data_IF_060764923328
#
_entry.id   IF_060764923328
#
_cell.length_a   1.000
_cell.length_b   1.000
_cell.length_c   1.000
_cell.angle_alpha   90.00
_cell.angle_beta   90.00
_cell.angle_gamma   90.00
#
_symmetry.space_group_name_H-M   'P 1'
#
loop_
_entity.id
_entity.type
_entity.pdbx_description
1 polymer ?
#
# COMPACT_ATOMS: atom_id res chain seq x y z
N UNK A 1 12.92 -35.51 14.48
CA UNK A 1 11.95 -35.49 14.06
C UNK A 1 10.91 -34.29 14.21
N UNK A 2 11.20 -33.53 15.40
CA UNK A 2 10.73 -32.20 16.03
C UNK A 2 10.93 -31.22 15.23
N UNK A 3 12.22 -31.49 14.54
CA UNK A 3 12.60 -29.77 14.14
C UNK A 3 12.24 -29.69 12.44
N UNK A 4 12.09 -31.17 11.95
CA UNK A 4 11.38 -31.69 10.47
C UNK A 4 9.86 -30.64 10.64
N UNK A 5 9.40 -30.81 11.54
CA UNK A 5 7.42 -30.86 11.38
C UNK A 5 7.01 -29.53 11.80
N UNK A 6 8.27 -28.32 12.32
CA UNK A 6 8.42 -27.17 12.62
C UNK A 6 8.75 -26.27 11.22
N UNK A 7 9.36 -26.82 10.60
CA UNK A 7 10.22 -26.15 9.38
C UNK A 7 8.82 -26.39 8.06
N UNK A 8 8.19 -27.66 8.20
CA UNK A 8 7.07 -27.86 7.22
C UNK A 8 6.06 -26.84 7.25
N UNK A 9 5.70 -26.51 8.85
CA UNK A 9 4.27 -25.81 9.25
C UNK A 9 4.65 -23.94 8.63
N UNK A 10 5.99 -23.88 8.64
CA UNK A 10 6.49 -22.31 8.47
C UNK A 10 6.48 -21.58 7.10
N UNK A 11 6.72 -23.00 5.76
CA UNK A 11 6.56 -22.97 4.48
C UNK A 11 5.38 -22.54 4.43
N UNK A 12 4.59 -23.16 4.64
CA UNK A 12 3.05 -22.76 4.04
C UNK A 12 1.90 -21.91 4.94
N UNK A 13 2.81 -21.16 5.78
CA UNK A 13 2.03 -20.16 6.25
C UNK A 13 2.65 -18.67 5.44
N UNK A 14 3.55 -18.59 4.76
CA UNK A 14 4.10 -17.65 4.23
C UNK A 14 3.37 -18.17 2.61
N UNK A 15 3.32 -19.28 2.29
CA UNK A 15 2.92 -19.47 0.81
C UNK A 15 1.10 -19.16 0.83
N UNK A 16 0.60 -19.65 1.96
CA UNK A 16 -1.01 -18.66 1.83
C UNK A 16 -0.95 -17.37 2.05
N UNK A 17 -0.24 -16.45 2.78
CA UNK A 17 -0.83 -14.81 2.40
C UNK A 17 -0.02 -14.67 1.11
N UNK A 18 0.62 -15.30 0.21
CA UNK A 18 0.83 -15.20 -0.82
C UNK A 18 -0.02 -15.47 -2.10
N UNK A 19 -0.75 -16.69 -1.70
CA UNK A 19 -1.66 -17.14 -2.19
C UNK A 19 -2.92 -16.50 -2.28
N UNK A 20 -3.54 -15.99 -1.46
CA UNK A 20 -4.72 -15.27 -0.83
C UNK A 20 -4.92 -13.83 -1.58
N UNK A 21 -3.51 -13.54 -1.92
CA UNK A 21 -3.81 -12.21 -3.10
C UNK A 21 -4.22 -12.40 -4.44
N UNK A 22 -4.16 -14.04 -5.00
CA UNK A 22 -4.29 -14.16 -6.10
C UNK A 22 -5.37 -15.08 -6.68
N UNK A 23 -6.20 -15.88 -5.52
CA UNK A 23 -7.57 -16.62 -5.55
C UNK A 23 -8.70 -16.06 -5.46
N UNK A 24 -9.15 -14.79 -4.78
CA UNK A 24 -10.44 -13.51 -5.37
C UNK A 24 -10.61 -13.37 -6.33
N UNK A 25 -9.27 -13.22 -7.47
CA UNK A 25 -9.63 -13.16 -9.11
C UNK A 25 -9.94 -14.32 -9.52
N UNK A 26 -9.63 -15.23 -9.41
CA UNK A 26 -9.47 -16.40 -10.21
C UNK A 26 -10.88 -17.21 -10.00
N UNK A 27 -11.55 -17.31 -8.87
CA UNK A 27 -12.88 -17.66 -8.59
C UNK A 27 -13.85 -16.80 -9.54
N UNK A 28 -13.85 -16.04 -9.19
CA UNK A 28 -14.88 -14.96 -10.01
C UNK A 28 -15.23 -15.30 -11.61
N UNK A 29 -13.58 -15.33 -12.21
CA UNK A 29 -13.49 -15.17 -13.37
C UNK A 29 -14.36 -16.56 -14.64
N UNK A 30 -13.97 -18.08 -13.17
CA UNK A 30 -14.44 -19.52 -13.40
C UNK A 30 -15.99 -19.26 -13.49
N UNK A 31 -17.02 -18.38 -12.73
CA UNK A 31 -18.05 -18.50 -11.91
C UNK A 31 -18.47 -18.03 -13.58
N UNK A 32 -18.49 -16.79 -13.61
CA UNK A 32 -19.20 -16.31 -15.00
C UNK A 32 -18.70 -17.02 -16.07
N UNK A 33 -17.71 -18.30 -16.47
CA UNK A 33 -18.25 -18.83 -17.82
C UNK A 33 -19.19 -20.19 -18.00
N UNK A 34 -20.06 -20.07 -16.42
CA UNK A 34 -21.17 -21.34 -16.77
C UNK A 34 -21.93 -21.24 -16.83
N UNK A 35 -22.77 -19.66 -17.13
CA UNK A 35 -23.93 -18.94 -16.54
C UNK A 35 -24.42 -18.76 -18.09
N UNK A 36 -23.26 -18.48 -19.19
CA UNK A 36 -23.34 -17.78 -20.53
C UNK A 36 -24.30 -19.11 -21.91
N UNK A 37 -25.03 -19.91 -21.94
CA UNK A 37 -25.04 -20.50 -23.23
C UNK A 37 -24.18 -19.76 -24.72
N UNK A 38 -23.80 -21.11 -25.50
CA UNK A 38 -23.45 -20.35 -26.99
C UNK A 38 -24.11 -19.69 -28.26
N UNK A 39 -25.18 -19.09 -27.66
CA UNK A 39 -25.68 -18.62 -28.69
C UNK A 39 -25.91 -17.30 -29.09
N UNK A 40 -24.79 -16.42 -28.53
CA UNK A 40 -25.04 -14.61 -29.41
C UNK A 40 -23.35 -14.70 -29.81
N UNK A 41 -22.83 -15.63 -30.18
CA UNK A 41 -21.35 -15.74 -31.16
C UNK A 41 -21.56 -15.39 -31.90
N UNK A 42 -23.23 -15.79 -32.68
CA UNK A 42 -23.53 -15.63 -34.05
C UNK A 42 -23.81 -14.41 -35.01
N UNK A 43 -23.49 -13.26 -34.28
CA UNK A 43 -24.69 -12.16 -34.74
C UNK A 43 -23.49 -10.78 -34.61
N UNK A 44 -22.84 -10.71 -34.80
CA UNK A 44 -21.60 -9.40 -35.13
C UNK A 44 -20.54 -10.10 -35.77
N UNK A 45 -21.05 -10.48 -37.21
CA UNK A 45 -20.41 -11.11 -37.96
C UNK A 45 -21.06 -10.30 -39.59
N UNK A 46 -22.04 -9.59 -39.19
CA UNK A 46 -22.34 -9.12 -40.84
C UNK A 46 -22.66 -7.37 -40.52
N UNK A 47 -22.19 -6.36 -40.09
CA UNK A 47 -21.92 -5.33 -40.48
C UNK A 47 -20.05 -5.08 -40.67
N UNK A 48 -19.45 -5.55 -41.56
CA UNK A 48 -18.80 -4.83 -42.24
C UNK A 48 -18.72 -5.17 -44.11
N UNK A 49 -19.51 -4.08 -44.68
CA UNK A 49 -19.37 -3.96 -45.57
C UNK A 49 -20.23 -2.29 -46.21
N UNK A 50 -18.94 -1.50 -46.05
CA UNK A 50 -19.29 -0.21 -47.27
C UNK A 50 -18.39 0.14 -47.15
N UNK A 51 -17.74 0.59 -48.11
CA UNK A 51 -16.52 1.56 -48.73
C UNK A 51 -16.53 2.65 -48.82
N UNK A 52 -15.58 3.83 -48.58
CA UNK A 52 -15.01 5.08 -49.14
C UNK A 52 -13.97 5.58 -48.98
N UNK A 53 -13.42 5.10 -50.04
CA UNK A 53 -11.75 5.94 -50.43
C UNK A 53 -11.77 7.39 -50.03
N UNK A 54 -10.56 7.56 -48.74
CA UNK A 54 -10.42 8.58 -49.34
C UNK A 54 -8.55 8.50 -49.34
N UNK A 55 -8.06 8.26 -49.96
CA UNK A 55 -6.39 8.45 -49.65
C UNK A 55 -5.79 9.83 -48.74
N UNK A 56 -5.20 9.56 -47.83
CA UNK A 56 -4.30 10.32 -47.41
C UNK A 56 -3.51 10.16 -46.15
N UNK A 57 -1.68 9.96 -46.37
CA UNK A 57 -1.24 10.33 -45.32
C UNK A 57 -0.55 8.96 -44.77
N UNK A 58 0.31 8.32 -45.37
CA UNK A 58 0.94 7.08 -44.44
C UNK A 58 1.43 7.98 -43.09
N UNK A 59 1.31 7.20 -42.16
CA UNK A 59 1.95 8.22 -40.69
C UNK A 59 1.65 6.74 -40.04
N UNK A 60 2.94 6.36 -39.97
CA UNK A 60 3.43 5.25 -39.02
C UNK A 60 4.37 5.76 -38.05
N UNK A 61 3.75 7.09 -37.49
CA UNK A 61 4.29 7.50 -35.74
C UNK A 61 3.68 6.52 -35.04
N UNK A 62 4.52 5.65 -34.80
CA UNK A 62 5.13 5.04 -33.07
C UNK A 62 5.56 5.94 -32.24
N UNK A 63 4.67 6.89 -32.20
CA UNK A 63 4.85 8.16 -31.30
C UNK A 63 6.01 7.75 -29.77
N UNK A 64 6.97 8.39 -29.52
CA UNK A 64 7.91 8.38 -28.76
C UNK A 64 7.16 8.36 -27.55
N UNK A 65 7.03 7.59 -26.94
CA UNK A 65 6.70 7.49 -25.40
C UNK A 65 6.54 8.30 -24.34
N UNK A 66 5.43 9.70 -24.14
CA UNK A 66 6.07 10.63 -23.48
C UNK A 66 6.18 10.58 -22.04
N UNK A 67 6.71 11.61 -21.61
CA UNK A 67 6.98 11.35 -19.92
C UNK A 67 5.15 11.83 -19.56
N UNK A 68 4.26 12.67 -19.84
CA UNK A 68 3.25 13.02 -19.81
C UNK A 68 2.09 11.78 -19.58
N UNK A 69 2.31 10.82 -20.94
CA UNK A 69 1.38 9.94 -21.04
C UNK A 69 1.85 8.60 -19.51
N UNK A 70 3.24 8.30 -19.51
CA UNK A 70 3.44 8.14 -18.09
C UNK A 70 3.10 8.14 -16.95
N UNK A 71 3.34 9.61 -16.47
CA UNK A 71 2.68 10.40 -15.52
C UNK A 71 1.08 9.85 -15.08
N UNK A 72 0.72 10.31 -16.50
CA UNK A 72 -1.01 9.85 -16.22
C UNK A 72 -1.66 8.76 -16.05
N UNK A 73 -0.45 7.71 -16.75
CA UNK A 73 -1.29 6.26 -16.30
C UNK A 73 -0.53 5.39 -15.22
N UNK A 74 0.73 6.41 -13.96
CA UNK A 74 1.09 5.96 -13.11
C UNK A 74 0.00 6.06 -12.24
N UNK A 75 -0.87 7.27 -12.19
CA UNK A 75 -1.61 8.24 -11.79
C UNK A 75 -3.00 7.54 -11.68
N UNK A 76 -3.47 6.71 -12.73
CA UNK A 76 -4.67 6.20 -13.03
C UNK A 76 -4.48 5.00 -12.80
N UNK A 77 -3.72 3.78 -13.38
CA UNK A 77 -3.67 2.74 -12.76
C UNK A 77 -2.50 2.56 -11.54
N UNK A 78 -1.73 3.00 -11.02
CA UNK A 78 -1.10 2.86 -9.85
C UNK A 78 -1.91 3.59 -8.64
N UNK A 79 -1.72 4.82 -8.62
CA UNK A 79 -1.82 5.55 -7.36
C UNK A 79 -3.17 5.63 -6.89
N UNK A 80 -4.47 5.78 -8.48
CA UNK A 80 -5.41 5.81 -8.10
C UNK A 80 -6.24 4.40 -7.26
N UNK A 81 -6.07 3.39 -7.91
CA UNK A 81 -6.41 2.04 -7.65
C UNK A 81 -5.96 1.23 -6.43
N UNK A 82 -4.85 1.57 -5.96
CA UNK A 82 -3.81 1.26 -5.05
C UNK A 82 -4.93 1.71 -3.64
N UNK A 83 -5.21 3.10 -3.88
CA UNK A 83 -5.81 3.81 -2.56
C UNK A 83 -7.23 3.13 -2.69
N UNK A 84 -7.82 2.91 -3.89
CA UNK A 84 -9.49 2.42 -3.78
C UNK A 84 -8.99 1.13 -3.37
N UNK A 85 -8.09 0.30 -3.23
CA UNK A 85 -7.51 -1.27 -2.58
C UNK A 85 -7.64 -0.87 -1.23
N UNK A 86 -6.78 0.30 -0.59
CA UNK A 86 -6.89 0.09 1.09
C UNK A 86 -8.15 0.40 1.51
N UNK A 87 -8.59 1.70 1.03
CA UNK A 87 -9.80 1.79 1.49
C UNK A 87 -11.24 0.58 0.86
N UNK A 88 -10.78 -0.26 0.83
CA UNK A 88 -11.52 -1.67 0.64
C UNK A 88 -11.79 -2.37 1.79
N UNK A 89 -10.22 -2.72 2.31
CA UNK A 89 -10.03 -3.29 3.15
C UNK A 89 -10.36 -2.50 4.55
N UNK A 90 -10.34 -0.74 4.37
CA UNK A 90 -10.49 -0.41 5.75
C UNK A 90 -11.78 -1.00 6.36
N UNK A 91 -12.87 -0.49 5.34
CA UNK A 91 -14.24 -1.16 5.26
C UNK A 91 -14.51 -2.62 5.77
N UNK A 92 -14.28 -3.45 4.98
CA UNK A 92 -13.88 -4.72 5.71
C UNK A 92 -13.55 -4.98 7.12
N UNK A 93 -12.38 -4.31 7.09
CA UNK A 93 -11.96 -4.45 8.76
C UNK A 93 -13.14 -3.47 9.67
N UNK A 94 -13.46 -2.71 8.94
CA UNK A 94 -14.36 -2.17 9.89
C UNK A 94 -15.34 -2.58 10.48
N UNK A 95 -16.09 -3.00 9.53
CA UNK A 95 -17.47 -4.17 9.32
C UNK A 95 -17.28 -5.37 10.49
N UNK A 96 -15.66 -5.61 10.46
CA UNK A 96 -15.68 -7.14 11.10
C UNK A 96 -15.56 -6.28 12.45
N UNK A 97 -14.61 -5.45 12.92
CA UNK A 97 -14.46 -4.82 14.28
C UNK A 97 -15.99 -4.46 14.95
N UNK A 98 -16.86 -3.57 13.90
CA UNK A 98 -18.22 -3.20 14.78
C UNK A 98 -18.78 -4.07 14.71
N UNK A 99 -19.12 -5.56 14.55
CA UNK A 99 -20.06 -6.70 14.64
C UNK A 99 -19.51 -7.49 15.49
N UNK A 100 -18.06 -6.90 16.34
CA UNK A 100 -17.60 -7.70 17.74
C UNK A 100 -18.28 -7.32 18.61
N UNK A 101 -18.88 -7.86 19.92
CA UNK A 101 -19.58 -7.42 20.72
C UNK A 101 -18.95 -8.45 21.98
N UNK A 102 -18.59 -7.83 23.16
CA UNK A 102 -18.09 -8.24 24.10
C UNK A 102 -19.13 -9.73 24.85
N UNK A 103 -17.84 -10.39 24.85
CA UNK A 103 -18.51 -11.69 26.13
C UNK A 103 -19.37 -12.54 24.45
N UNK A 104 -19.76 -12.01 23.56
CA UNK A 104 -20.47 -12.90 21.89
C UNK A 104 -19.79 -13.20 20.90
N UNK A 105 -18.46 -12.89 21.35
CA UNK A 105 -17.87 -13.17 19.96
C UNK A 105 -17.26 -14.61 20.32
N UNK A 106 -16.36 -15.33 19.10
CA UNK A 106 -15.85 -16.64 19.39
C UNK A 106 -14.04 -15.95 18.73
N UNK A 107 -13.30 -17.40 18.94
CA UNK A 107 -11.80 -16.81 18.65
C UNK A 107 -11.70 -17.06 17.00
N UNK A 108 -12.74 -17.74 16.59
CA UNK A 108 -13.07 -17.49 14.92
C UNK A 108 -12.95 -16.38 14.67
N UNK A 109 -13.77 -15.31 15.11
CA UNK A 109 -14.49 -14.26 14.48
C UNK A 109 -12.86 -12.97 14.51
N UNK A 110 -12.14 -13.29 15.83
CA UNK A 110 -10.76 -12.24 16.14
C UNK A 110 -10.17 -12.58 15.13
N UNK A 111 -10.01 -14.57 14.57
CA UNK A 111 -8.98 -14.57 13.79
C UNK A 111 -9.47 -14.37 12.40
N UNK A 112 -10.72 -13.68 12.22
CA UNK A 112 -10.50 -13.15 10.72
C UNK A 112 -10.52 -11.77 10.58
N UNK A 113 -10.94 -11.53 11.91
CA UNK A 113 -10.45 -9.78 12.09
C UNK A 113 -9.56 -9.05 11.90
N UNK A 114 -8.22 -10.41 12.77
CA UNK A 114 -6.38 -10.35 12.58
C UNK A 114 -6.05 -10.51 10.96
N UNK A 115 -6.67 -11.52 10.39
CA UNK A 115 -6.37 -11.49 9.47
C UNK A 115 -6.35 -10.38 8.18
N UNK A 116 -8.00 -10.24 8.56
CA UNK A 116 -8.32 -8.60 7.58
C UNK A 116 -7.73 -7.39 7.73
N UNK A 117 -7.50 -7.26 9.18
CA UNK A 117 -6.33 -6.35 9.51
C UNK A 117 -4.65 -6.23 8.71
N UNK A 118 -4.33 -7.33 8.51
CA UNK A 118 -3.24 -7.54 8.46
C UNK A 118 -3.39 -7.42 6.54
N UNK A 119 -4.09 -7.43 6.15
CA UNK A 119 -4.46 -7.08 4.57
C UNK A 119 -4.64 -5.93 3.94
N UNK A 120 -5.16 -5.08 5.22
CA UNK A 120 -4.89 -3.78 5.29
C UNK A 120 -4.07 -3.04 5.25
N UNK A 121 -3.34 -3.54 6.36
CA UNK A 121 -2.47 -3.11 6.52
C UNK A 121 -0.97 -3.40 4.87
N UNK A 122 -0.95 -4.87 4.94
CA UNK A 122 0.04 -4.72 3.94
C UNK A 122 -0.36 -4.16 2.65
N UNK A 123 -1.70 -3.65 2.33
CA UNK A 123 -1.90 -2.93 1.40
C UNK A 123 -1.84 -1.48 1.43
N UNK A 124 -1.81 -0.92 2.73
CA UNK A 124 -1.29 0.63 3.28
C UNK A 124 0.24 0.71 2.81
N UNK A 125 0.86 -0.36 3.23
CA UNK A 125 2.38 -0.12 2.91
C UNK A 125 2.72 -0.06 1.24
N UNK A 126 1.82 -1.05 0.23
CA UNK A 126 1.78 -0.44 -0.88
C UNK A 126 1.75 0.94 -1.21
N UNK A 127 1.75 1.94 -0.62
CA UNK A 127 1.21 3.11 -0.71
C UNK A 127 2.72 4.37 -0.48
N UNK A 128 3.40 4.00 0.35
CA UNK A 128 4.22 4.59 0.74
C UNK A 128 4.71 5.57 -0.14
N UNK A 129 5.50 4.29 -1.06
CA UNK A 129 6.13 5.32 -2.27
C UNK A 129 5.59 6.29 -3.42
N UNK A 130 4.41 6.42 -2.73
CA UNK A 130 3.34 7.53 -3.43
C UNK A 130 2.84 8.30 -2.68
N UNK A 131 2.92 8.73 -1.30
CA UNK A 131 2.32 9.33 -0.55
C UNK A 131 2.21 11.25 -0.84
N UNK A 132 1.61 11.11 -2.28
CA UNK A 132 1.50 12.75 -2.73
C UNK A 132 0.71 13.25 -2.64
N UNK A 133 -0.88 14.35 -3.23
CA UNK A 133 -1.33 15.05 -3.37
C UNK A 133 -2.83 14.92 -1.72
N UNK A 134 -3.35 14.17 -2.15
CA UNK A 134 -4.60 13.28 -1.11
C UNK A 134 -3.61 13.23 0.01
N UNK A 135 -2.78 12.46 0.15
CA UNK A 135 -2.38 11.31 1.03
C UNK A 135 -1.44 12.98 2.07
N UNK A 136 -0.74 13.54 1.36
CA UNK A 136 0.20 14.35 2.22
C UNK A 136 -0.65 15.75 2.67
N UNK A 137 -1.39 16.30 1.60
CA UNK A 137 -2.17 17.40 2.39
C UNK A 137 -3.72 16.99 3.45
N UNK A 138 -3.86 15.93 3.21
CA UNK A 138 -4.92 15.57 4.77
C UNK A 138 -3.96 14.68 6.02
N UNK A 139 -2.14 14.86 5.55
CA UNK A 139 -1.60 14.10 6.73
C UNK A 139 -2.12 12.29 7.32
N UNK A 140 -2.35 11.73 5.84
CA UNK A 140 -2.82 10.65 5.87
C UNK A 140 -1.94 9.53 7.24
N UNK A 141 -0.41 9.71 6.76
CA UNK A 141 0.19 8.75 7.32
C UNK A 141 0.86 8.96 8.67
N UNK A 142 0.81 10.28 8.56
CA UNK A 142 1.18 11.01 10.41
C UNK A 142 -0.10 10.76 11.47
N UNK A 143 -0.95 10.56 10.76
CA UNK A 143 -2.53 10.95 11.42
C UNK A 143 -2.87 8.55 12.00
N UNK A 144 -2.17 8.25 11.06
CA UNK A 144 -2.76 6.92 11.54
C UNK A 144 -1.58 5.67 11.19
N UNK A 145 -0.48 6.21 10.81
CA UNK A 145 1.11 5.01 10.72
C UNK A 145 2.08 5.47 12.01
N UNK A 146 1.50 6.16 13.27
CA UNK A 146 2.59 6.77 14.18
C UNK A 146 3.20 5.14 15.11
N UNK A 147 4.45 5.48 15.21
CA UNK A 147 5.28 3.93 15.55
C UNK A 147 6.56 5.29 16.19
N UNK A 148 7.40 3.77 17.16
CA UNK A 148 6.70 2.90 18.21
C UNK A 148 4.94 3.02 19.13
N UNK A 149 4.56 2.28 19.14
CA UNK A 149 3.54 2.54 20.11
C UNK A 149 3.96 2.90 21.30
N UNK A 150 3.12 3.92 22.07
CA UNK A 150 3.57 4.48 23.78
C UNK A 150 2.70 3.27 24.24
N UNK A 151 3.67 2.30 24.82
CA UNK A 151 2.37 1.42 26.01
C UNK A 151 1.97 2.10 27.36
N UNK A 152 3.04 3.04 27.91
CA UNK A 152 2.55 3.95 29.09
C UNK A 152 1.42 4.18 28.87
N UNK A 153 1.26 5.42 27.76
CA UNK A 153 0.45 6.17 27.43
C UNK A 153 -1.27 5.53 27.00
N UNK A 154 -0.51 4.06 26.27
CA UNK A 154 -1.78 3.14 26.23
C UNK A 154 -2.31 2.19 26.97
N UNK A 155 -1.45 2.05 27.98
CA UNK A 155 -2.12 1.68 29.05
C UNK A 155 -2.85 2.17 30.18
N UNK A 156 -2.12 3.53 30.23
CA UNK A 156 -3.07 4.44 30.79
C UNK A 156 -4.39 4.92 30.43
N UNK A 157 -4.34 5.29 29.04
CA UNK A 157 -5.23 5.23 28.70
C UNK A 157 -6.60 3.60 28.64
N UNK A 158 -6.19 2.76 28.94
CA UNK A 158 -6.84 1.61 28.88
C UNK A 158 -7.53 1.67 30.56
N UNK A 159 -6.76 1.96 31.26
CA UNK A 159 -7.35 2.03 33.07
C UNK A 159 -7.83 2.90 32.85
N UNK A 160 -7.68 4.24 32.35
CA UNK A 160 -8.67 5.51 32.86
C UNK A 160 -10.11 5.44 32.72
N UNK A 161 -10.97 6.44 33.42
CA UNK A 161 -12.25 7.25 32.91
C UNK A 161 -12.71 7.56 32.50
N UNK A 162 -11.27 7.99 31.03
CA UNK A 162 -11.91 8.59 29.79
C UNK A 162 -12.84 8.33 28.98
N UNK A 163 -13.76 8.99 28.25
CA UNK A 163 -14.22 8.06 26.99
C UNK A 163 -13.19 7.90 26.03
N UNK A 164 -13.76 6.70 25.43
CA UNK A 164 -13.01 5.96 24.17
C UNK A 164 -13.62 5.91 22.94
N UNK A 165 -14.89 6.63 22.73
CA UNK A 165 -15.83 7.18 21.82
C UNK A 165 -15.14 8.19 21.07
N UNK A 166 -14.21 9.07 21.05
CA UNK A 166 -13.20 10.08 20.43
C UNK A 166 -11.99 10.03 20.61
N UNK A 167 -10.92 10.40 19.60
CA UNK A 167 -9.78 10.65 19.96
C UNK A 167 -8.58 11.44 20.18
N UNK A 168 -10.21 12.30 20.21
CA UNK A 168 -9.69 14.29 20.71
C UNK A 168 -8.72 13.80 22.32
N UNK A 169 -7.55 14.51 21.61
CA UNK A 169 -6.52 14.13 22.74
C UNK A 169 -5.79 13.14 23.45
N UNK A 170 -5.90 12.26 22.16
CA UNK A 170 -5.03 11.12 22.38
C UNK A 170 -3.57 11.52 22.11
N UNK A 171 -2.40 10.88 22.48
CA UNK A 171 -0.97 11.42 21.79
C UNK A 171 -1.18 10.60 20.28
N UNK A 172 -0.48 11.33 18.99
CA UNK A 172 -0.80 10.26 17.53
C UNK A 172 0.14 9.25 17.98
N UNK A 173 1.10 8.41 19.05
CA UNK A 173 1.57 7.48 19.11
C UNK A 173 0.40 6.39 19.91
N UNK A 174 -0.63 6.47 20.17
CA UNK A 174 -1.69 5.62 20.80
C UNK A 174 -3.06 5.75 19.72
N UNK A 175 -2.57 5.89 18.30
CA UNK A 175 -3.65 6.09 17.56
C UNK A 175 -3.37 5.48 15.93
N UNK A 176 -4.05 4.70 15.67
CA UNK A 176 -3.63 4.34 14.01
C UNK A 176 -3.58 2.85 14.07
N UNK A 177 -2.68 2.38 13.39
CA UNK A 177 -2.43 0.81 13.02
C UNK A 177 -1.86 0.43 14.12
N UNK A 178 -0.91 1.01 14.55
CA UNK A 178 0.23 0.39 15.61
C UNK A 178 -0.91 0.13 17.08
N UNK A 179 -1.51 0.82 17.08
CA UNK A 179 -2.40 0.55 18.87
C UNK A 179 -3.95 -0.15 18.37
N UNK A 180 -4.25 -0.66 16.84
CA UNK A 180 -5.01 -1.44 16.58
C UNK A 180 -4.12 -2.98 16.11
N UNK A 181 -3.01 -2.95 15.78
CA UNK A 181 -2.48 -4.00 16.21
C UNK A 181 -2.16 -4.69 17.79
N UNK A 182 -1.62 -3.79 18.06
CA UNK A 182 -1.44 -3.94 19.84
C UNK A 182 -2.35 -4.77 20.48
N UNK A 183 -3.86 -4.33 19.87
CA UNK A 183 -4.82 -4.71 20.53
C UNK A 183 -5.44 -6.37 19.85
N UNK A 184 -5.37 -6.34 18.51
CA UNK A 184 -5.35 -7.98 18.18
C UNK A 184 -3.72 -9.05 18.14
N UNK A 185 -2.76 -8.54 18.75
CA UNK A 185 -1.52 -9.54 18.66
C UNK A 185 -0.66 -8.72 19.83
N UNK A 186 -0.25 -10.30 19.58
CA UNK A 186 0.98 -10.15 20.40
C UNK A 186 2.32 -11.51 20.28
N UNK A 187 3.70 -11.11 20.38
CA UNK A 187 4.44 -11.80 20.11
C UNK A 187 4.50 -12.60 18.69
N UNK A 188 3.80 -12.46 17.48
CA UNK A 188 3.47 -12.56 16.39
C UNK A 188 2.24 -13.76 16.17
N UNK A 189 1.37 -13.22 17.46
CA UNK A 189 0.46 -14.55 17.66
C UNK A 189 -1.19 -13.40 17.76
N UNK A 190 -1.94 -14.23 17.40
CA UNK A 190 -3.44 -13.27 17.28
C UNK A 190 -3.90 -13.71 18.88
N UNK A 191 -4.34 -12.65 19.50
CA UNK A 191 -4.88 -12.57 20.83
C UNK A 191 -6.19 -13.79 21.04
N UNK A 192 -5.76 -13.98 22.29
CA UNK A 192 -7.03 -14.94 22.08
C UNK A 192 -8.23 -13.79 22.62
N UNK A 193 -9.24 -14.11 22.43
CA UNK A 193 -10.86 -13.36 22.36
C UNK A 193 -10.69 -13.19 23.79
N UNK A 194 -10.81 -14.02 25.06
CA UNK A 194 -10.87 -13.59 26.57
C UNK A 194 -9.97 -12.97 27.09
N UNK A 195 -8.76 -12.80 26.42
CA UNK A 195 -7.49 -11.66 26.53
C UNK A 195 -7.89 -10.45 26.46
N UNK A 196 -9.08 -10.04 25.52
CA UNK A 196 -9.17 -8.69 24.67
C UNK A 196 -9.97 -7.74 25.53
N UNK A 197 -9.67 -7.12 25.88
CA UNK A 197 -11.05 -6.06 27.09
C UNK A 197 -12.35 -5.45 26.00
N UNK A 198 -13.33 -4.95 27.36
CA UNK A 198 -14.13 -4.51 26.80
C UNK A 198 -13.86 -3.18 26.51
N UNK A 199 -12.83 -2.41 27.04
CA UNK A 199 -12.18 -1.32 26.64
C UNK A 199 -11.67 -1.05 25.79
N UNK A 200 -10.46 -2.39 25.29
CA UNK A 200 -9.72 -2.23 24.26
C UNK A 200 -10.86 -2.30 22.72
N UNK A 201 -11.86 -3.44 23.04
CA UNK A 201 -12.73 -3.58 22.09
C UNK A 201 -13.06 -2.31 21.77
N UNK A 202 -13.92 -1.65 22.84
CA UNK A 202 -14.33 -0.15 22.20
C UNK A 202 -13.43 0.74 21.53
N UNK A 203 -12.18 0.54 22.18
CA UNK A 203 -11.32 1.95 21.45
C UNK A 203 -10.83 0.99 20.00
N UNK A 204 -10.74 -0.19 19.68
CA UNK A 204 -10.70 -0.54 18.60
C UNK A 204 -11.84 -0.09 17.55
N UNK A 205 -13.03 -0.06 17.96
CA UNK A 205 -14.00 -0.15 16.84
C UNK A 205 -13.67 1.75 16.44
N UNK A 206 -13.30 2.83 17.74
CA UNK A 206 -12.91 3.88 17.59
C UNK A 206 -11.48 3.91 16.38
N UNK A 207 -11.04 3.67 16.79
CA UNK A 207 -9.51 3.91 16.01
C UNK A 207 -9.65 3.23 14.41
N UNK A 208 -10.21 1.70 14.07
CA UNK A 208 -11.18 1.67 13.02
C UNK A 208 -11.90 2.28 12.45
N UNK A 209 -12.85 3.32 12.86
CA UNK A 209 -13.51 4.34 12.47
C UNK A 209 -12.49 5.60 11.54
N UNK A 210 -11.52 5.80 12.93
CA UNK A 210 -10.78 7.02 12.25
C UNK A 210 -9.83 6.96 10.99
N UNK A 211 -9.68 5.24 10.79
CA UNK A 211 -8.26 4.75 10.03
C UNK A 211 -9.61 4.91 9.17
N UNK A 212 -10.97 4.11 8.71
CA UNK A 212 -11.27 3.77 7.51
C UNK A 212 -11.51 5.60 7.06
N UNK A 213 -12.17 6.57 7.82
CA UNK A 213 -12.45 7.85 7.35
C UNK A 213 -11.16 8.33 6.52
N UNK A 214 -10.16 8.70 6.97
CA UNK A 214 -8.76 8.83 6.38
C UNK A 214 -8.32 7.65 5.36
N UNK A 215 -8.38 7.06 5.16
CA UNK A 215 -8.44 5.94 4.08
C UNK A 215 -9.23 6.22 3.21
N UNK A 216 -10.19 6.89 3.52
CA UNK A 216 -11.36 7.03 2.60
C UNK A 216 -11.30 8.14 1.92
N UNK A 217 -10.50 9.33 2.76
CA UNK A 217 -10.08 10.67 2.19
C UNK A 217 -9.12 10.66 1.03
N UNK A 218 -7.95 9.90 1.12
CA UNK A 218 -6.93 9.72 0.32
C UNK A 218 -7.58 9.09 -1.21
N UNK A 219 -8.41 7.90 -0.67
CA UNK A 219 -9.16 7.39 -2.55
C UNK A 219 -10.22 8.73 -3.04
N UNK A 220 -11.07 9.29 -2.13
CA UNK A 220 -12.01 10.33 -2.97
C UNK A 220 -10.90 11.29 -3.12
N UNK A 221 -10.47 11.86 -2.57
CA UNK A 221 -9.57 12.92 -2.74
C UNK A 221 -8.56 12.64 -4.02
N UNK A 222 -8.29 11.40 -4.19
CA UNK A 222 -7.35 11.03 -6.02
C UNK A 222 -8.93 10.67 -6.65
N UNK A 223 -9.62 10.29 -6.66
CA UNK A 223 -10.86 9.91 -7.79
C UNK A 223 -12.05 10.24 -8.00
N UNK A 224 -12.38 10.69 -6.46
CA UNK A 224 -14.12 12.05 -6.25
C UNK A 224 -14.74 10.66 -6.84
N UNK A 225 -14.42 9.39 -6.52
CA UNK A 225 -15.73 8.28 -7.31
C UNK A 225 -16.29 8.13 -5.77
N UNK A 226 -17.73 8.27 -5.66
CA UNK A 226 -18.70 7.64 -5.08
C UNK A 226 -19.76 6.54 -4.82
N UNK A 227 -18.96 5.19 -6.46
CA UNK A 227 -19.48 4.03 -6.39
C UNK A 227 -20.11 3.18 -5.12
N UNK A 228 -19.14 3.43 -4.32
CA UNK A 228 -18.85 2.48 -2.81
C UNK A 228 -19.53 3.35 -1.82
N UNK A 229 -20.27 4.97 -2.19
CA UNK A 229 -20.58 5.44 -1.10
C UNK A 229 -19.66 6.44 -0.32
N UNK A 230 -18.33 6.19 -0.61
CA UNK A 230 -16.82 6.49 0.36
C UNK A 230 -17.55 8.20 0.34
N UNK A 231 -17.46 8.93 -0.61
CA UNK A 231 -17.91 10.67 -0.79
C UNK A 231 -19.47 10.91 0.24
N UNK A 232 -19.98 9.91 -0.06
CA UNK A 232 -21.51 10.46 0.49
C UNK A 232 -20.85 9.92 1.90
N UNK A 233 -20.19 9.32 2.80
CA UNK A 233 -20.06 8.66 4.33
C UNK A 233 -18.60 9.83 4.81
N UNK A 234 -17.80 10.72 3.79
CA UNK A 234 -17.31 11.71 4.17
C UNK A 234 -17.86 12.86 4.86
N UNK A 235 -19.17 13.00 3.32
CA UNK A 235 -19.41 14.59 3.34
C UNK A 235 -20.31 14.52 4.92
N UNK A 236 -21.28 13.54 4.90
CA UNK A 236 -22.10 12.61 6.33
C UNK A 236 -21.28 13.42 7.77
N UNK A 237 -19.87 13.24 7.68
CA UNK A 237 -18.87 13.30 8.89
C UNK A 237 -18.27 14.32 8.64
N UNK A 238 -18.24 15.12 8.04
CA UNK A 238 -18.02 16.73 7.73
C UNK A 238 -16.46 16.46 7.38
N UNK A 239 -16.20 15.21 7.19
CA UNK A 239 -14.38 15.02 6.08
C UNK A 239 -14.23 16.08 4.95
N UNK A 240 -13.57 16.81 4.53
CA UNK A 240 -12.98 17.42 3.86
C UNK A 240 -11.90 16.31 2.51
N UNK A 241 -12.16 16.28 1.66
CA UNK A 241 -11.53 14.90 0.66
C UNK A 241 -11.22 15.58 -0.31
N UNK A 242 -11.92 17.31 -1.31
CA UNK A 242 -11.06 17.37 -2.35
C UNK A 242 -9.63 18.18 -2.10
N UNK A 243 -9.18 18.71 -3.38
CA UNK A 243 -8.07 19.58 -3.46
C UNK A 243 -8.82 21.01 -3.38
N UNK A 244 -7.19 22.08 -2.93
CA UNK A 244 -8.11 23.18 -2.16
C UNK A 244 -9.14 24.20 -3.38
N UNK A 245 -9.03 24.02 -4.68
CA UNK A 245 -9.96 24.16 -6.17
C UNK A 245 -11.17 23.75 -5.95
N UNK A 246 -11.72 22.67 -4.66
CA UNK A 246 -12.83 21.82 -4.58
C UNK A 246 -12.71 20.74 -6.42
N UNK A 247 -11.76 20.48 -7.03
CA UNK A 247 -11.40 19.73 -7.46
C UNK A 247 -11.20 18.42 -6.89
N UNK A 248 -11.03 17.26 -7.66
CA UNK A 248 -10.18 16.04 -7.05
C UNK A 248 -8.50 16.24 -7.26
N UNK A 249 -7.78 15.61 -6.71
CA UNK A 249 -6.28 15.66 -6.46
C UNK A 249 -5.57 15.54 -8.27
N UNK A 250 -6.00 14.21 -8.59
CA UNK A 250 -5.68 14.00 -10.04
C UNK A 250 -5.85 15.31 -10.94
N UNK A 251 -7.03 15.76 -10.69
CA UNK A 251 -7.41 17.14 -11.92
C UNK A 251 -6.76 17.99 -11.36
N UNK A 252 -6.41 18.77 -9.99
CA UNK A 252 -5.86 19.79 -9.79
C UNK A 252 -4.33 19.53 -9.93
N UNK A 253 -3.86 18.53 -9.49
CA UNK A 253 -2.09 18.33 -10.01
C UNK A 253 -1.95 18.26 -11.26
N UNK A 254 -2.47 18.01 -12.31
CA UNK A 254 -2.42 18.00 -13.68
C UNK A 254 -2.62 19.41 -13.92
N UNK A 255 -3.33 20.18 -13.69
CA UNK A 255 -3.90 22.13 -14.01
C UNK A 255 -2.71 22.63 -13.59
N UNK A 256 -1.93 22.31 -11.63
CA UNK A 256 -1.25 23.12 -11.79
C UNK A 256 -0.02 22.79 -11.89
N UNK A 257 0.45 21.68 -11.85
CA UNK A 257 1.91 21.61 -12.22
C UNK A 257 2.42 20.80 -13.25
N UNK A 258 3.25 21.21 -13.90
CA UNK A 258 4.13 20.83 -14.73
C UNK A 258 4.26 19.24 -14.72
N UNK A 259 4.43 18.46 -16.25
CA UNK A 259 4.71 17.34 -16.07
C UNK A 259 6.39 17.01 -15.10
N UNK A 260 7.53 17.73 -15.78
CA UNK A 260 8.66 17.72 -14.70
C UNK A 260 8.36 17.55 -13.22
N UNK A 261 7.52 18.57 -12.88
CA UNK A 261 7.22 18.61 -11.52
C UNK A 261 6.86 17.91 -10.71
N UNK A 262 5.79 16.98 -11.55
CA UNK A 262 5.00 15.89 -10.92
C UNK A 262 5.74 14.68 -10.44
N UNK A 263 6.87 14.60 -12.23
CA UNK A 263 7.75 13.02 -12.52
C UNK A 263 8.80 13.60 -10.90
N UNK A 264 9.00 14.96 -10.98
CA UNK A 264 10.13 15.21 -9.46
C UNK A 264 9.66 14.64 -8.49
N UNK A 265 8.46 15.00 -8.24
CA UNK A 265 7.70 14.45 -6.62
C UNK A 265 7.61 12.99 -6.54
N UNK A 266 7.71 12.72 -7.71
CA UNK A 266 6.67 11.39 -7.57
C UNK A 266 8.23 10.14 -7.50
N UNK A 267 9.17 10.70 -8.11
CA UNK A 267 10.43 10.19 -8.16
C UNK A 267 11.42 10.86 -7.15
N UNK A 268 11.89 11.88 -6.69
CA UNK A 268 12.74 12.04 -5.96
C UNK A 268 12.66 12.91 -5.37
N UNK A 269 11.00 12.99 -4.51
CA UNK A 269 10.52 13.75 -3.41
C UNK A 269 10.73 12.79 -2.57
N UNK A 270 10.67 13.72 -0.83
CA UNK A 270 10.41 13.38 0.25
C UNK A 270 9.04 12.01 0.51
N UNK A 271 8.64 12.37 -0.12
CA UNK A 271 7.13 11.03 -0.17
C UNK A 271 7.46 10.09 -1.84
N UNK A 272 7.95 10.54 -2.63
CA UNK A 272 8.30 9.57 -3.86
C UNK A 272 9.20 8.42 -3.52
N UNK A 273 9.29 7.46 -4.89
CA UNK A 273 10.43 6.41 -5.21
C UNK A 273 11.78 6.46 -3.84
N UNK A 274 12.86 7.84 -3.98
CA UNK A 274 14.02 8.17 -2.91
C UNK A 274 13.82 7.76 -1.98
N UNK A 275 12.38 8.64 -1.32
CA UNK A 275 12.28 9.47 0.19
C UNK A 275 11.96 7.87 0.47
N UNK A 276 10.95 7.01 -0.23
CA UNK A 276 10.59 5.23 0.17
C UNK A 276 11.93 4.97 0.81
N UNK A 277 12.68 4.29 -0.71
CA UNK A 277 14.17 3.67 -0.34
C UNK A 277 14.90 3.99 0.82
N UNK A 278 14.82 5.72 0.79
CA UNK A 278 15.73 6.21 2.41
C UNK A 278 15.22 6.06 3.79
N UNK A 279 13.86 6.13 3.64
CA UNK A 279 13.25 5.51 4.79
C UNK A 279 12.99 4.16 5.32
N UNK A 280 12.45 3.15 4.10
CA UNK A 280 13.50 2.02 4.19
C UNK A 280 15.11 1.52 4.92
N UNK A 281 15.81 2.08 4.02
CA UNK A 281 17.06 1.82 4.49
C UNK A 281 17.57 2.34 5.68
N UNK A 282 17.23 4.08 6.05
CA UNK A 282 17.65 4.34 7.16
C UNK A 282 17.02 4.32 8.53
N UNK A 283 15.16 4.41 8.57
CA UNK A 283 14.23 4.19 9.63
C UNK A 283 14.04 3.03 9.58
N UNK A 284 13.54 2.00 8.86
CA UNK A 284 13.25 0.91 9.05
C UNK A 284 13.91 -0.76 9.35
N UNK A 285 15.12 -0.37 8.88
CA UNK A 285 16.34 -1.02 8.52
C UNK A 285 17.39 -0.48 9.83
N UNK A 286 18.39 0.23 9.48
CA UNK A 286 19.65 1.12 10.00
C UNK A 286 19.30 1.03 11.54
N UNK A 287 18.12 1.48 11.87
CA UNK A 287 17.80 2.53 13.18
C UNK A 287 17.54 1.25 14.19
N UNK A 288 16.86 0.45 13.86
CA UNK A 288 16.68 -1.02 14.98
C UNK A 288 17.99 -1.33 14.63
N UNK A 289 18.74 -1.63 13.74
CA UNK A 289 20.03 -2.42 13.90
C UNK A 289 21.56 -1.81 14.49
N UNK A 290 21.22 -0.18 14.67
CA UNK A 290 22.44 0.46 15.31
C UNK A 290 21.93 1.09 16.23
N UNK A 291 20.95 1.58 16.77
CA UNK A 291 20.65 2.41 17.70
C UNK A 291 19.72 2.48 18.57
N UNK A 292 18.38 1.99 17.96
CA UNK A 292 16.91 1.92 18.75
C UNK A 292 16.52 0.93 18.35
N UNK A 293 16.93 -0.59 18.57
CA UNK A 293 15.81 -1.95 18.93
C UNK A 293 14.06 -2.13 18.87
N UNK A 294 13.80 -0.59 19.37
CA UNK A 294 12.60 -0.80 19.65
C UNK A 294 11.94 -0.04 18.71
N UNK A 295 12.28 0.94 18.15
CA UNK A 295 11.88 1.40 17.05
C UNK A 295 11.85 0.03 15.19
N UNK A 296 10.64 -0.69 15.47
CA UNK A 296 10.63 -1.85 14.57
C UNK A 296 9.21 -1.42 14.51
N UNK A 297 8.81 -1.47 13.21
CA UNK A 297 7.29 -1.62 12.50
C UNK A 297 6.67 -2.28 12.84
N UNK A 298 5.24 -2.79 12.86
CA UNK A 298 4.53 -4.40 13.26
C UNK A 298 5.49 -4.95 14.11
N UNK A 299 5.78 -4.70 15.42
CA UNK A 299 6.56 -5.84 15.97
C UNK A 299 5.37 -6.89 17.17
N UNK A 300 3.81 -6.39 16.92
CA UNK A 300 3.25 -7.35 17.42
C UNK A 300 2.42 -8.76 16.93
N UNK A 301 2.53 -7.96 15.45
CA UNK A 301 2.08 -9.42 14.69
C UNK A 301 3.15 -10.17 14.00
N UNK A 302 4.32 -9.40 14.02
CA UNK A 302 6.03 -9.72 13.61
C UNK A 302 5.84 -9.59 11.85
N UNK A 303 5.13 -8.72 11.47
CA UNK A 303 4.92 -8.54 10.14
C UNK A 303 6.12 -8.02 9.86
N UNK A 304 6.51 -7.22 10.11
CA UNK A 304 8.45 -6.10 9.22
C UNK A 304 8.49 -6.53 8.16
N UNK A 305 8.89 -7.28 8.15
CA UNK A 305 9.64 -8.36 6.90
C UNK A 305 8.47 -8.27 5.66
N UNK A 306 7.11 -8.53 5.67
CA UNK A 306 5.76 -8.38 5.18
C UNK A 306 5.63 -6.89 4.72
N UNK A 307 5.65 -5.92 5.38
CA UNK A 307 5.87 -4.58 5.31
C UNK A 307 6.92 -3.85 4.09
N UNK A 308 8.13 -4.59 4.58
CA UNK A 308 9.44 -3.84 4.05
C UNK A 308 9.33 -4.25 2.41
N UNK A 309 8.84 -5.62 2.48
CA UNK A 309 8.50 -5.81 0.76
C UNK A 309 7.02 -5.28 0.51
N UNK A 310 6.57 -5.01 0.57
CA UNK A 310 5.17 -4.25 0.83
C UNK A 310 5.62 -2.89 0.38
N UNK A 311 6.61 -2.14 1.07
CA UNK A 311 6.87 -0.95 0.70
C UNK A 311 7.80 -0.92 -0.57
N UNK A 312 9.05 -1.81 -0.77
CA UNK A 312 9.28 -2.41 -2.02
C UNK A 312 8.36 -2.26 -3.18
N UNK A 313 7.33 -3.21 -3.51
CA UNK A 313 6.73 -3.24 -4.48
C UNK A 313 5.72 -1.82 -4.55
N UNK A 314 6.01 -1.14 -3.31
CA UNK A 314 5.28 0.54 -3.76
C UNK A 314 6.01 0.70 -4.91
N UNK A 315 7.38 1.03 -4.73
CA UNK A 315 8.45 1.58 -5.40
C UNK A 315 8.45 0.90 -6.63
N UNK A 316 8.73 -0.57 -6.99
CA UNK A 316 8.55 -1.48 -7.83
C UNK A 316 6.58 -0.87 -8.82
N UNK A 317 5.60 -0.97 -7.91
CA UNK A 317 4.48 -0.57 -8.53
C UNK A 317 4.55 1.02 -9.58
N UNK A 318 5.23 1.99 -9.53
CA UNK A 318 5.14 3.21 -9.40
C UNK A 318 6.27 2.74 -11.24
N UNK A 319 7.20 2.32 -10.72
CA UNK A 319 7.95 2.56 -11.57
C UNK A 319 7.66 1.47 -13.26
N UNK A 320 7.19 0.25 -12.78
CA UNK A 320 6.42 -0.57 -13.74
C UNK A 320 5.08 -0.21 -14.33
N UNK A 321 4.41 0.74 -13.04
CA UNK A 321 3.11 1.43 -13.96
C UNK A 321 2.02 0.21 -14.25
N UNK A 322 2.08 -0.23 -12.46
CA UNK A 322 0.87 -0.94 -12.27
C UNK A 322 0.99 -1.58 -10.81
N UNK A 323 -0.16 -2.19 -10.49
CA UNK A 323 -0.38 -2.64 -8.66
C UNK A 323 0.13 -3.50 -8.18
N UNK A 324 0.51 -4.25 -8.57
CA UNK A 324 1.41 -5.63 -8.56
C UNK A 324 2.32 -5.45 -8.03
N UNK A 325 3.44 -4.37 -8.42
CA UNK A 325 4.61 -4.36 -8.29
C UNK A 325 5.92 -5.21 -8.47
N UNK A 326 5.73 -6.22 -9.18
CA UNK A 326 6.38 -7.44 -9.22
C UNK A 326 6.44 -8.00 -10.67
N UNK A 327 5.76 -7.40 -11.55
CA UNK A 327 6.08 -7.37 -13.12
C UNK A 327 5.80 -6.06 -13.78
N UNK A 328 6.85 -6.28 -14.92
CA UNK A 328 6.88 -5.48 -16.00
C UNK A 328 5.81 -5.97 -16.90
N UNK A 329 4.55 -5.05 -17.15
CA UNK A 329 3.39 -5.72 -17.92
C UNK A 329 3.04 -4.35 -18.67
N UNK A 330 3.53 -2.94 -18.14
CA UNK A 330 3.58 -1.83 -19.13
C UNK A 330 3.83 -1.16 -19.90
N UNK A 331 3.59 -1.05 -21.35
CA UNK A 331 4.00 -0.30 -22.50
C UNK A 331 4.03 1.22 -22.16
N UNK A 332 3.56 1.70 -21.36
CA UNK A 332 3.56 2.72 -20.61
C UNK A 332 4.15 3.21 -18.79
N UNK A 333 4.99 3.07 -18.61
CA UNK A 333 5.61 2.71 -17.59
C UNK A 333 6.61 4.11 -17.47
N UNK A 334 7.43 4.40 -16.35
CA UNK A 334 8.61 4.71 -15.96
C UNK A 334 10.08 3.89 -16.72
N UNK A 335 9.95 2.96 -16.46
CA UNK A 335 10.59 1.60 -16.80
C UNK A 335 10.76 1.38 -18.70
N UNK A 336 9.25 1.33 -19.62
CA UNK A 336 9.40 1.65 -20.75
C UNK A 336 10.25 2.77 -21.43
N UNK A 337 9.61 4.22 -20.36
CA UNK A 337 10.76 5.17 -21.17
C UNK A 337 11.77 5.18 -20.63
N UNK A 338 12.13 4.83 -19.80
CA UNK A 338 13.85 4.44 -20.11
C UNK A 338 14.38 3.07 -20.54
N UNK A 339 13.90 2.52 -21.05
CA UNK A 339 14.20 1.47 -21.93
C UNK A 339 14.65 1.78 -22.97
N UNK A 340 13.63 2.84 -23.22
CA UNK A 340 13.47 3.63 -24.93
C UNK A 340 14.56 4.79 -24.70
N UNK A 341 15.01 5.73 -23.93
CA UNK A 341 15.69 6.75 -23.73
C UNK A 341 16.89 6.55 -22.97
N UNK A 342 16.97 6.00 -22.12
CA UNK A 342 18.01 5.30 -21.64
C UNK A 342 18.35 4.13 -20.63
N UNK A 343 18.25 3.40 -21.69
CA UNK A 343 18.87 1.59 -21.39
C UNK A 343 19.76 1.13 -20.23
N UNK A 344 20.46 1.47 -20.45
CA UNK A 344 21.71 1.57 -19.15
C UNK A 344 20.54 1.59 -18.19
N UNK A 345 20.26 3.04 -17.65
CA UNK A 345 19.58 3.28 -16.43
C UNK A 345 18.57 2.64 -15.99
N UNK A 346 17.65 2.63 -16.85
CA UNK A 346 16.77 2.07 -16.74
C UNK A 346 16.78 0.03 -16.59
N UNK A 347 17.90 -0.44 -16.79
CA UNK A 347 18.50 -2.10 -16.75
C UNK A 347 19.57 -1.99 -15.13
N UNK A 348 19.86 -0.79 -14.30
CA UNK A 348 20.52 -0.45 -13.36
C UNK A 348 19.65 -0.35 -12.20
N UNK A 349 18.37 0.18 -12.23
CA UNK A 349 17.21 0.51 -11.30
C UNK A 349 16.41 -0.98 -11.36
N UNK A 350 16.32 -1.44 -12.65
CA UNK A 350 15.32 -3.27 -12.58
C UNK A 350 16.53 -4.08 -11.97
N UNK A 351 17.84 -4.24 -11.90
CA UNK A 351 18.69 -4.65 -11.34
C UNK A 351 19.11 -4.50 -10.07
N UNK A 352 19.02 -2.89 -9.54
CA UNK A 352 18.84 -2.85 -8.08
C UNK A 352 17.44 -2.87 -7.71
N UNK A 353 16.78 -3.06 -8.00
CA UNK A 353 15.20 -3.22 -7.24
C UNK A 353 15.20 -5.13 -6.61
N UNK A 354 15.73 -5.88 -7.89
CA UNK A 354 16.01 -6.75 -7.69
C UNK A 354 17.32 -7.56 -6.70
N UNK A 355 17.81 -6.72 -6.33
CA UNK A 355 18.88 -6.70 -5.24
C UNK A 355 18.23 -6.55 -3.93
N UNK A 356 17.31 -5.62 -3.72
CA UNK A 356 16.82 -5.06 -2.70
C UNK A 356 16.02 -6.23 -1.98
N UNK A 357 15.31 -7.20 -3.19
CA UNK A 357 14.34 -7.77 -2.84
C UNK A 357 14.80 -9.25 -2.38
N UNK A 358 15.57 -9.70 -2.67
CA UNK A 358 16.85 -10.02 -2.45
C UNK A 358 17.56 -10.33 -1.41
N UNK A 359 17.83 -9.05 -0.85
CA UNK A 359 18.56 -8.71 0.67
C UNK A 359 17.34 -9.04 1.62
N UNK A 360 16.42 -8.22 1.42
CA UNK A 360 15.03 -8.56 2.20
C UNK A 360 14.68 -9.71 2.65
N UNK A 361 14.21 -10.84 1.32
CA UNK A 361 14.47 -12.46 1.68
C UNK A 361 15.74 -13.29 2.60
N UNK A 362 17.21 -12.73 2.72
CA UNK A 362 17.81 -12.81 3.11
C UNK A 362 17.74 -12.75 5.09
N UNK A 363 17.09 -11.76 5.34
CA UNK A 363 16.83 -11.64 6.62
C UNK A 363 15.81 -12.62 6.85
N UNK A 364 16.23 -13.16 8.74
CA UNK A 364 15.88 -14.07 9.12
C UNK A 364 14.24 -13.53 9.75
N UNK A 365 13.41 -14.36 9.93
CA UNK A 365 12.15 -14.43 10.06
C UNK A 365 11.83 -14.78 11.88
N UNK A 366 11.35 -13.78 12.77
CA UNK A 366 10.52 -12.65 12.97
C UNK A 366 11.73 -11.93 13.00
N UNK A 367 11.55 -10.75 12.41
CA UNK A 367 12.42 -8.96 12.25
C UNK A 367 12.75 -9.00 13.55
N UNK A 368 12.39 -9.03 14.37
CA UNK A 368 12.40 -8.21 15.80
C UNK A 368 13.01 -8.77 17.12
N UNK A 369 13.51 -10.32 16.42
CA UNK A 369 14.86 -10.85 16.60
C UNK A 369 15.89 -10.83 15.84
N UNK A 370 16.06 -10.60 14.87
CA UNK A 370 16.74 -10.33 13.90
C UNK A 370 17.52 -9.23 13.36
N UNK A 371 16.84 -8.00 14.21
CA UNK A 371 17.42 -6.87 13.73
C UNK A 371 18.74 -6.16 13.71
N UNK A 372 19.85 -6.88 14.38
CA UNK A 372 20.94 -6.77 14.23
C UNK A 372 22.01 -7.92 13.94
N UNK A 373 21.29 -8.59 12.25
CA UNK A 373 21.68 -9.39 12.00
C UNK A 373 22.64 -8.61 10.97
N UNK A 374 23.89 -9.21 10.06
CA UNK A 374 24.24 -8.31 9.36
C UNK A 374 23.50 -8.49 8.04
N UNK A 375 22.71 -9.14 7.62
CA UNK A 375 22.23 -9.17 6.91
C UNK A 375 20.54 -7.79 6.53
N UNK A 376 20.76 -7.68 7.61
CA UNK A 376 19.77 -6.15 8.00
C UNK A 376 20.49 -5.32 7.54
N UNK A 377 22.01 -5.01 7.91
CA UNK A 377 22.51 -3.96 7.35
C UNK A 377 22.73 -4.03 5.22
N UNK A 378 23.07 -5.62 5.18
CA UNK A 378 23.50 -5.46 3.86
C UNK A 378 22.15 -5.46 2.85
N UNK A 379 21.02 -5.48 3.80
CA UNK A 379 19.83 -4.70 2.90
C UNK A 379 19.93 -3.32 3.05
N UNK A 380 19.83 -2.64 3.90
CA UNK A 380 19.95 -1.06 4.48
C UNK A 380 20.70 -0.49 3.12
N UNK A 381 22.16 -0.90 2.66
CA UNK A 381 23.30 -0.94 1.80
C UNK A 381 22.71 -0.71 0.36
N UNK A 382 21.78 -1.94 0.05
CA UNK A 382 21.25 -1.85 -0.77
C UNK A 382 19.81 -1.45 -1.42
N UNK A 383 19.27 -0.60 -0.80
CA UNK A 383 18.12 0.38 -0.62
C UNK A 383 19.14 1.81 -0.64
N UNK A 384 20.44 2.03 -0.07
CA UNK A 384 21.06 3.31 -0.29
C UNK A 384 21.39 3.34 -1.52
N UNK A 385 21.89 1.91 -1.95
CA UNK A 385 21.89 2.18 -3.78
C UNK A 385 20.68 2.07 -4.53
N UNK A 386 19.94 1.90 -4.35
CA UNK A 386 18.39 2.30 -5.18
C UNK A 386 18.09 3.52 -4.81
N UNK A 387 18.20 4.11 -3.71
CA UNK A 387 17.69 5.58 -3.61
C UNK A 387 18.84 6.33 -4.57
N UNK A 388 19.75 6.37 -4.40
CA UNK A 388 21.19 6.77 -5.53
C UNK A 388 20.65 6.42 -6.91
N UNK A 389 20.37 5.32 -7.69
CA UNK A 389 20.18 5.19 -8.99
C UNK A 389 18.46 5.23 -9.58
N UNK A 390 17.45 5.98 -8.16
CA UNK A 390 16.47 6.51 -9.10
C UNK A 390 16.82 8.31 -8.62
N UNK A 391 17.80 8.77 -7.87
CA UNK A 391 18.14 10.25 -8.14
C UNK A 391 18.51 10.06 -9.32
N UNK A 392 19.21 9.89 -9.65
CA UNK A 392 20.20 9.75 -11.39
C UNK A 392 18.60 9.82 -12.24
N UNK A 393 17.69 8.72 -12.37
CA UNK A 393 16.92 8.72 -13.03
C UNK A 393 15.83 10.28 -12.90
N UNK A 394 15.78 10.60 -11.88
CA UNK A 394 14.88 11.98 -11.90
C UNK A 394 15.86 13.26 -12.21
N UNK A 395 17.73 13.14 -12.20
CA UNK A 395 18.60 14.00 -12.61
C UNK A 395 18.58 13.88 -14.44
N UNK A 396 18.16 12.67 -14.79
CA UNK A 396 18.18 12.48 -16.36
C UNK A 396 16.81 13.42 -17.13
N UNK A 397 15.79 13.02 -16.35
CA UNK A 397 14.25 14.05 -16.73
C UNK A 397 14.51 15.02 -16.61
N UNK A 398 15.34 15.75 -15.42
CA UNK A 398 15.13 17.22 -15.19
C UNK A 398 16.06 17.88 -16.50
N UNK A 399 16.97 17.35 -16.65
CA UNK A 399 17.95 17.35 -17.95
C UNK A 399 17.50 17.29 -19.17
N UNK A 400 16.58 16.57 -19.46
CA UNK A 400 16.07 16.42 -21.23
C UNK A 400 14.39 16.34 -21.05
#
# INVERSE_FOLDING_TARGET
MLSFYIRQTKHQFVWWISATCNIHFISHLIIMRKLFPPLIFLLLMVLASCSSNSEDGNGNNGGALSLEEVLINCIDHTIIPQNAKTALYADSVYNSITALEHGRYAQEQINRTAKLFLAMRLAYEQNEGFFLGANTNYNIDTDINNWPLDHLAFDQLMTSQRSLASLEGNSSSVVGFHALEYIFFRDGHIRRFSAITERELTYAKTLIGHLRLKLFQAECGWSGDDSKGHVTLLKRNGVPYLAPDGTTYRSYMLARYTTKQLVAALITGDHGLVGEADEIAYTKLLRPFSSDSTYIESPYSQTSLADLECNLRSICSVWYGNTDGLTRQGKVSFDAYFQKNNQTLATRVEQQLQKCDNALHKIPTPFVNHCHDNSVKEASDEFIALSAVLNEAGDYIQSH
#
